data_IF_482494943572
#
_entry.id   IF_482494943572
#
_cell.length_a   1.000
_cell.length_b   1.000
_cell.length_c   1.000
_cell.angle_alpha   90.00
_cell.angle_beta   90.00
_cell.angle_gamma   90.00
#
_symmetry.space_group_name_H-M   'P 1'
#
loop_
_entity.id
_entity.type
_entity.pdbx_description
1 polymer ?
#
# COMPACT_ATOMS: atom_id res chain seq x y z
N UNK A 1 -13.86 10.92 40.21
CA UNK A 1 -14.52 10.56 38.68
C UNK A 1 -14.28 12.06 37.98
N UNK A 2 -13.22 11.23 37.21
CA UNK A 2 -12.59 12.14 35.96
C UNK A 2 -13.95 12.09 34.51
N UNK A 3 -14.66 13.38 35.11
CA UNK A 3 -15.34 13.59 33.54
C UNK A 3 -14.63 13.43 32.53
N UNK A 4 -14.88 12.00 31.40
CA UNK A 4 -14.25 11.91 30.42
C UNK A 4 -14.85 12.97 29.22
N UNK A 5 -14.27 14.47 28.65
CA UNK A 5 -14.44 14.80 28.26
C UNK A 5 -15.08 14.46 26.74
N UNK A 6 -16.55 14.23 26.43
CA UNK A 6 -17.04 14.19 25.31
C UNK A 6 -15.93 14.75 23.89
N UNK A 7 -15.18 14.14 23.27
CA UNK A 7 -13.97 14.21 22.23
C UNK A 7 -15.07 14.87 20.95
N UNK A 8 -14.98 15.93 20.11
CA UNK A 8 -15.48 16.00 18.60
C UNK A 8 -16.19 14.30 18.23
N UNK A 9 -17.37 14.57 17.96
CA UNK A 9 -18.12 13.44 17.45
C UNK A 9 -17.81 13.42 15.99
N UNK A 10 -17.39 11.90 15.30
CA UNK A 10 -17.16 11.64 14.44
C UNK A 10 -17.97 10.57 13.40
N UNK A 11 -18.11 10.97 12.43
CA UNK A 11 -19.10 10.48 11.28
C UNK A 11 -18.29 8.77 11.55
N UNK A 12 -17.65 8.30 10.85
CA UNK A 12 -16.60 6.93 11.10
C UNK A 12 -15.88 7.49 11.37
N UNK A 13 -15.30 6.19 11.97
CA UNK A 13 -14.07 5.33 12.71
C UNK A 13 -13.18 4.67 11.50
N UNK A 14 -12.20 4.49 11.49
CA UNK A 14 -11.36 3.66 10.65
C UNK A 14 -10.21 3.36 11.70
N UNK A 15 -10.17 1.93 11.73
CA UNK A 15 -9.10 0.86 12.58
C UNK A 15 -8.33 0.71 11.28
N UNK A 16 -6.90 1.21 11.57
CA UNK A 16 -5.64 1.44 10.96
C UNK A 16 -5.85 2.31 9.26
N UNK A 17 -4.20 2.36 9.14
CA UNK A 17 -3.90 3.75 8.18
C UNK A 17 -3.43 3.45 6.90
N UNK A 18 -3.26 1.85 6.60
CA UNK A 18 -2.60 0.85 5.71
C UNK A 18 -3.75 1.28 4.46
N UNK A 19 -3.15 0.71 3.39
CA UNK A 19 -3.51 1.11 1.69
C UNK A 19 -5.33 0.81 1.95
N UNK A 20 -5.66 0.20 3.10
CA UNK A 20 -7.24 -0.10 2.66
C UNK A 20 -8.37 1.12 3.60
N UNK A 21 -7.63 1.36 4.36
CA UNK A 21 -8.27 2.10 5.75
C UNK A 21 -8.07 3.81 4.96
N UNK A 22 -6.52 4.38 4.52
CA UNK A 22 -6.65 5.42 3.47
C UNK A 22 -7.59 5.56 2.46
N UNK A 23 -7.77 4.51 1.52
CA UNK A 23 -8.17 4.48 0.63
C UNK A 23 -9.66 4.93 0.68
N UNK A 24 -10.63 4.23 1.99
CA UNK A 24 -11.42 4.20 2.73
C UNK A 24 -11.91 5.76 3.08
N UNK A 25 -10.98 6.18 3.93
CA UNK A 25 -10.98 7.35 4.26
C UNK A 25 -10.65 8.57 3.85
N UNK A 26 -10.42 8.32 2.58
CA UNK A 26 -10.36 9.18 0.78
C UNK A 26 -11.59 9.56 0.23
N UNK A 27 -12.19 8.13 -0.07
CA UNK A 27 -13.52 8.16 -0.52
C UNK A 27 -14.83 8.95 0.25
N UNK A 28 -14.45 8.94 1.84
CA UNK A 28 -15.52 8.96 2.38
C UNK A 28 -15.32 11.03 2.77
N UNK A 29 -13.96 10.92 2.98
CA UNK A 29 -13.68 12.57 2.89
C UNK A 29 -13.99 13.17 1.35
N UNK A 30 -13.82 12.77 0.71
CA UNK A 30 -14.22 13.26 -0.53
C UNK A 30 -15.82 13.28 -0.61
N UNK A 31 -16.65 12.72 -0.17
CA UNK A 31 -18.36 12.92 0.16
C UNK A 31 -18.49 13.88 1.28
N UNK A 32 -17.60 14.47 1.72
CA UNK A 32 -17.89 15.76 3.24
C UNK A 32 -17.96 14.54 4.98
N UNK A 33 -17.54 13.96 4.78
CA UNK A 33 -17.63 12.59 5.84
C UNK A 33 -16.55 13.25 7.09
N UNK A 34 -16.73 13.43 8.12
CA UNK A 34 -15.95 13.31 9.00
C UNK A 34 -15.15 12.07 9.37
N UNK A 35 -13.76 11.56 9.38
CA UNK A 35 -13.31 10.19 9.38
C UNK A 35 -12.56 11.03 11.08
N UNK A 36 -12.20 9.65 11.90
CA UNK A 36 -11.29 9.21 12.90
C UNK A 36 -10.49 8.30 12.34
N UNK A 37 -9.82 8.05 12.16
CA UNK A 37 -8.20 6.61 12.11
C UNK A 37 -7.67 6.64 13.38
N UNK A 38 -7.43 5.49 13.57
CA UNK A 38 -6.77 4.70 14.95
C UNK A 38 -5.45 4.17 14.25
N UNK A 39 -4.56 4.46 14.34
CA UNK A 39 -3.37 3.96 13.99
C UNK A 39 -2.18 3.20 15.37
N UNK A 40 -1.62 2.08 14.98
CA UNK A 40 -0.99 1.32 16.44
C UNK A 40 0.19 2.11 15.81
N UNK A 41 0.98 2.86 14.90
CA UNK A 41 2.08 3.74 14.57
C UNK A 41 1.72 5.16 14.56
N UNK A 42 3.25 5.74 14.32
CA UNK A 42 3.28 6.60 14.17
C UNK A 42 3.93 7.34 12.65
N UNK A 43 3.42 8.25 12.36
CA UNK A 43 4.35 9.01 10.92
C UNK A 43 5.46 8.75 10.76
N UNK A 44 6.18 8.22 9.85
CA UNK A 44 7.43 7.69 9.51
C UNK A 44 7.86 8.79 9.15
N UNK A 45 9.12 9.35 9.33
CA UNK A 45 10.02 10.41 8.96
C UNK A 45 10.78 9.71 7.91
N UNK A 46 10.75 10.54 6.70
CA UNK A 46 11.57 10.42 5.43
C UNK A 46 12.63 10.80 5.46
N UNK A 47 12.80 11.63 6.49
CA UNK A 47 14.49 12.07 6.45
C UNK A 47 15.06 11.30 7.16
N UNK A 48 14.96 10.31 7.80
CA UNK A 48 15.74 9.32 8.22
C UNK A 48 15.77 8.24 7.19
N UNK A 49 15.32 8.14 6.24
CA UNK A 49 15.72 7.09 5.65
C UNK A 49 16.76 7.55 4.83
N UNK A 50 17.66 6.01 4.97
CA UNK A 50 19.04 5.78 4.53
C UNK A 50 18.67 5.65 3.19
N UNK A 51 17.86 5.84 2.23
CA UNK A 51 17.46 5.70 0.53
C UNK A 51 18.80 6.69 -0.02
N UNK A 52 19.34 7.24 0.31
CA UNK A 52 20.39 7.66 -0.28
C UNK A 52 21.63 7.82 0.73
N UNK A 53 22.02 7.33 1.49
CA UNK A 53 23.25 7.37 2.41
C UNK A 53 24.18 6.15 1.03
N UNK A 54 25.49 6.22 1.43
CA UNK A 54 26.55 5.73 0.95
C UNK A 54 26.75 4.69 1.65
N UNK A 55 26.80 3.61 0.93
CA UNK A 55 27.25 1.77 1.94
C UNK A 55 28.51 2.13 2.89
N UNK A 56 29.61 2.76 2.04
CA UNK A 56 30.51 3.58 3.19
C UNK A 56 30.31 4.40 4.56
N UNK A 57 29.28 5.22 4.28
CA UNK A 57 28.68 6.24 5.14
C UNK A 57 27.48 5.27 6.03
N UNK A 58 26.97 4.21 5.26
CA UNK A 58 26.11 3.53 6.17
C UNK A 58 26.97 2.18 7.41
N UNK A 59 27.97 2.14 6.91
CA UNK A 59 28.73 1.35 7.66
C UNK A 59 29.30 2.38 8.77
N UNK A 60 29.90 3.39 8.08
CA UNK A 60 30.17 4.18 9.55
C UNK A 60 28.93 4.37 10.73
N UNK A 61 28.26 4.83 10.04
CA UNK A 61 27.20 5.28 10.59
C UNK A 61 26.19 3.77 11.84
N UNK A 62 26.67 2.92 11.20
CA UNK A 62 26.70 2.01 11.89
C UNK A 62 27.19 1.28 13.15
N UNK A 63 28.85 2.03 12.78
CA UNK A 63 29.83 1.84 13.75
C UNK A 63 29.66 2.70 15.03
N UNK A 64 28.64 3.64 14.72
CA UNK A 64 28.60 5.08 15.31
C UNK A 64 27.33 4.75 16.11
N UNK A 65 26.38 3.33 15.91
CA UNK A 65 25.26 3.16 16.78
C UNK A 65 24.08 3.35 16.17
N UNK A 66 23.92 4.71 14.98
CA UNK A 66 22.71 4.62 14.25
C UNK A 66 22.13 3.16 13.53
N UNK A 67 20.79 3.55 13.35
CA UNK A 67 19.95 2.60 12.18
C UNK A 67 19.11 3.51 11.81
N UNK A 68 18.89 3.16 10.85
CA UNK A 68 17.77 3.46 9.91
C UNK A 68 16.73 3.19 10.36
N UNK A 69 15.62 4.09 9.97
CA UNK A 69 14.06 3.50 10.87
C UNK A 69 14.06 2.13 10.34
N UNK A 70 13.16 1.26 11.10
CA UNK A 70 12.62 0.38 10.71
C UNK A 70 10.95 0.07 10.48
N UNK A 71 10.62 -0.47 9.70
CA UNK A 71 9.40 -0.45 8.94
C UNK A 71 8.89 -1.31 9.30
N UNK A 72 9.60 -2.98 9.66
CA UNK A 72 9.01 -3.75 9.66
C UNK A 72 8.98 -3.78 11.64
N UNK A 73 8.24 -4.25 12.15
CA UNK A 73 7.82 -4.80 13.69
C UNK A 73 9.01 -6.09 13.71
N UNK A 74 9.77 -5.85 14.77
CA UNK A 74 10.47 -7.01 15.84
C UNK A 74 9.27 -8.23 15.85
N UNK A 75 9.57 -9.29 15.87
CA UNK A 75 9.08 -10.30 16.08
C UNK A 75 9.34 -10.69 17.65
N UNK A 76 10.27 -10.19 18.65
CA UNK A 76 10.59 -9.83 19.77
C UNK A 76 9.19 -9.02 20.43
N UNK A 77 8.97 -7.89 19.98
CA UNK A 77 7.76 -7.06 20.63
C UNK A 77 6.65 -7.35 20.01
N UNK A 78 6.49 -7.97 18.93
CA UNK A 78 5.18 -8.71 18.45
C UNK A 78 5.35 -9.83 18.08
N UNK A 79 5.20 -11.11 18.90
CA UNK A 79 5.08 -12.39 18.90
C UNK A 79 3.82 -12.53 18.08
N UNK A 80 4.20 -13.83 17.39
CA UNK A 80 2.90 -14.39 16.72
C UNK A 80 3.46 -15.76 16.49
N UNK A 81 1.81 -16.43 17.02
CA UNK A 81 2.26 -18.28 16.78
C UNK A 81 1.94 -18.74 15.61
N UNK A 82 2.30 -19.73 15.17
CA UNK A 82 2.82 -20.31 14.03
C UNK A 82 2.49 -22.09 14.63
N UNK A 83 1.74 -22.93 13.70
CA UNK A 83 1.44 -24.27 14.09
C UNK A 83 3.04 -24.76 14.12
N UNK A 84 3.54 -26.07 14.94
CA UNK A 84 4.87 -26.65 14.50
C UNK A 84 4.84 -27.37 13.64
N UNK A 85 5.92 -27.07 13.16
CA UNK A 85 6.62 -27.85 11.62
C UNK A 85 6.02 -26.86 10.34
N UNK A 86 5.27 -25.66 10.97
CA UNK A 86 4.74 -24.85 9.81
C UNK A 86 5.02 -23.49 9.71
N UNK A 87 5.89 -22.89 9.98
CA UNK A 87 7.33 -21.60 9.96
C UNK A 87 6.40 -20.72 8.87
N UNK A 88 5.94 -20.04 9.31
CA UNK A 88 5.19 -18.37 8.67
C UNK A 88 5.95 -16.79 9.13
N UNK A 89 6.52 -16.37 7.84
CA UNK A 89 6.98 -15.24 8.29
C UNK A 89 6.12 -13.37 8.49
N UNK A 90 5.49 -13.46 9.12
CA UNK A 90 4.28 -12.34 9.11
C UNK A 90 5.44 -11.18 9.45
N UNK A 91 5.35 -10.11 8.55
CA UNK A 91 5.63 -9.07 7.88
C UNK A 91 4.81 -7.87 8.51
N UNK A 92 4.99 -7.27 9.22
CA UNK A 92 4.03 -5.95 9.79
C UNK A 92 4.81 -5.05 10.43
N UNK A 93 4.24 -3.63 9.97
CA UNK A 93 4.57 -2.79 10.04
C UNK A 93 3.39 -1.77 10.99
N UNK A 94 3.97 -1.02 12.08
CA UNK A 94 2.64 0.40 12.24
C UNK A 94 3.57 1.68 12.27
N UNK A 95 2.88 2.55 11.81
CA UNK A 95 2.99 4.02 11.30
C UNK A 95 2.13 4.14 9.98
N UNK A 96 1.67 5.20 10.03
CA UNK A 96 0.81 5.40 9.04
C UNK A 96 1.63 5.41 7.45
N UNK A 97 -0.17 4.70 6.58
CA UNK A 97 0.23 4.36 5.19
C UNK A 97 0.98 3.00 5.50
N UNK A 98 1.22 2.02 6.68
CA UNK A 98 1.61 1.02 6.83
C UNK A 98 2.35 0.64 6.15
N UNK A 99 2.34 -0.86 5.63
CA UNK A 99 3.16 -1.71 4.13
C UNK A 99 3.19 -0.76 2.93
N UNK A 100 2.55 0.24 2.93
CA UNK A 100 2.92 1.08 1.46
C UNK A 100 4.15 2.22 1.44
N UNK A 101 4.31 2.19 2.50
CA UNK A 101 5.90 2.63 2.79
C UNK A 101 7.05 1.75 2.59
N UNK A 102 6.82 0.76 2.47
CA UNK A 102 8.43 -0.45 1.99
C UNK A 102 7.57 -2.05 0.76
N UNK A 103 6.24 -1.82 0.47
CA UNK A 103 5.91 -2.70 -0.50
C UNK A 103 6.30 -2.82 -1.81
N UNK A 104 6.15 -3.60 -2.66
CA UNK A 104 6.79 -4.10 -3.84
C UNK A 104 6.36 -3.26 -4.91
N UNK A 105 5.23 -2.52 -4.82
CA UNK A 105 4.64 -1.45 -5.87
C UNK A 105 3.58 -2.16 -7.02
N UNK A 106 4.04 -3.73 -7.06
CA UNK A 106 3.29 -4.23 -7.95
C UNK A 106 1.97 -3.98 -8.08
N UNK A 107 1.44 -3.76 -8.81
CA UNK A 107 -0.46 -3.51 -8.87
C UNK A 107 -0.88 -4.53 -10.22
N UNK A 108 -1.12 -5.23 -10.12
CA UNK A 108 -1.85 -6.28 -10.62
C UNK A 108 -3.26 -5.80 -11.21
N UNK A 109 -4.32 -6.04 -12.31
CA UNK A 109 -5.53 -6.56 -11.85
C UNK A 109 -5.84 -8.03 -11.70
N UNK A 110 -6.80 -7.90 -10.65
CA UNK A 110 -7.46 -9.41 -11.27
C UNK A 110 -8.26 -9.62 -12.58
N UNK A 111 -8.17 -10.60 -13.00
CA UNK A 111 -8.99 -11.04 -14.31
C UNK A 111 -10.53 -12.04 -14.01
N UNK A 112 -11.18 -12.15 -14.87
CA UNK A 112 -12.20 -12.80 -14.85
C UNK A 112 -11.65 -14.27 -14.38
N UNK A 113 -10.75 -14.55 -15.14
CA UNK A 113 -9.85 -16.42 -14.44
C UNK A 113 -9.88 -15.85 -13.08
N UNK A 114 -9.81 -15.23 -12.31
CA UNK A 114 -9.48 -15.30 -10.82
C UNK A 114 -10.83 -14.95 -10.27
N UNK A 115 -11.56 -14.25 -10.67
CA UNK A 115 -12.86 -13.75 -9.87
C UNK A 115 -14.17 -15.42 -9.99
N UNK A 116 -13.28 -16.07 -11.08
CA UNK A 116 -13.98 -17.09 -11.27
C UNK A 116 -13.71 -18.19 -10.76
N UNK A 117 -12.14 -18.30 -10.06
CA UNK A 117 -11.81 -19.57 -9.99
C UNK A 117 -12.11 -20.71 -8.81
N UNK A 118 -12.81 -19.86 -8.09
CA UNK A 118 -13.27 -20.46 -7.07
C UNK A 118 -14.45 -21.15 -7.23
N UNK A 119 -15.35 -20.94 -8.41
CA UNK A 119 -16.33 -21.62 -8.73
C UNK A 119 -15.91 -22.58 -9.96
N UNK A 120 -15.09 -22.40 -10.71
CA UNK A 120 -14.43 -23.26 -11.51
C UNK A 120 -13.29 -24.13 -11.28
N UNK A 121 -12.91 -24.38 -10.45
CA UNK A 121 -12.06 -25.38 -9.72
C UNK A 121 -12.15 -25.87 -8.63
N UNK A 122 -13.27 -25.24 -7.55
CA UNK A 122 -14.18 -25.52 -6.86
C UNK A 122 -13.32 -25.69 -4.85
N UNK A 123 -12.34 -24.47 -4.92
CA UNK A 123 -12.03 -24.48 -3.70
C UNK A 123 -11.95 -23.62 -2.69
N UNK A 124 -13.18 -22.80 -3.24
CA UNK A 124 -13.55 -21.86 -1.93
C UNK A 124 -15.45 -21.31 -1.99
N UNK A 125 -15.62 -20.49 -1.63
CA UNK A 125 -16.89 -19.86 -2.24
C UNK A 125 -16.64 -19.05 -3.42
N UNK A 126 -17.36 -18.66 -4.63
CA UNK A 126 -17.11 -17.64 -5.35
C UNK A 126 -17.30 -16.68 -5.05
N UNK A 127 -16.71 -15.64 -5.93
CA UNK A 127 -16.79 -14.30 -5.70
C UNK A 127 -18.19 -13.31 -5.71
N UNK A 128 -18.95 -12.60 -5.20
CA UNK A 128 -19.59 -12.15 -5.25
C UNK A 128 -19.94 -10.81 -6.23
N UNK A 129 -18.99 -10.99 -7.14
CA UNK A 129 -18.52 -9.66 -8.35
C UNK A 129 -17.63 -9.87 -9.05
N UNK A 130 -17.65 -9.58 -10.45
CA UNK A 130 -17.03 -9.91 -11.27
C UNK A 130 -15.83 -8.92 -11.69
N UNK A 131 -15.09 -9.26 -12.83
CA UNK A 131 -14.16 -8.00 -13.15
C UNK A 131 -14.83 -7.33 -13.62
N UNK A 132 -15.91 -6.75 -14.42
CA UNK A 132 -16.50 -5.60 -15.10
C UNK A 132 -17.18 -5.11 -13.95
N UNK A 133 -17.72 -5.08 -12.63
CA UNK A 133 -18.30 -4.43 -11.32
C UNK A 133 -16.76 -4.13 -11.15
N UNK A 134 -15.76 -4.39 -10.78
CA UNK A 134 -14.12 -3.40 -10.15
C UNK A 134 -13.89 -2.94 -11.30
N UNK A 135 -13.82 -3.23 -12.99
CA UNK A 135 -12.60 -2.23 -13.80
C UNK A 135 -12.80 -0.88 -13.76
N UNK A 136 -14.07 -0.12 -13.51
CA UNK A 136 -14.36 1.13 -13.05
C UNK A 136 -13.09 1.44 -11.82
N UNK A 137 -13.45 0.89 -11.06
CA UNK A 137 -12.47 1.58 -9.64
C UNK A 137 -11.40 0.85 -9.97
N UNK A 138 -10.83 -0.10 -10.46
CA UNK A 138 -9.35 0.01 -11.02
C UNK A 138 -8.83 1.13 -12.23
N UNK A 139 -9.38 1.20 -13.12
CA UNK A 139 -9.26 2.87 -13.58
C UNK A 139 -8.91 3.99 -12.83
N UNK A 140 -9.62 4.27 -11.79
CA UNK A 140 -9.62 5.43 -10.94
C UNK A 140 -8.73 5.04 -10.39
N UNK A 141 -8.06 3.67 -9.18
CA UNK A 141 -6.96 4.10 -8.32
C UNK A 141 -6.09 3.80 -9.25
N UNK A 142 -6.02 3.20 -10.50
CA UNK A 142 -4.35 3.69 -11.16
C UNK A 142 -4.30 4.65 -11.55
N UNK A 143 -4.82 6.18 -11.90
CA UNK A 143 -4.92 7.32 -12.27
C UNK A 143 -4.39 7.86 -10.61
N UNK A 144 -5.14 7.56 -9.67
CA UNK A 144 -4.93 8.55 -8.44
C UNK A 144 -3.12 7.95 -8.05
N UNK A 145 -3.32 6.06 -7.92
CA UNK A 145 -1.96 5.94 -7.48
C UNK A 145 -0.23 6.19 -8.42
N UNK A 146 -0.83 6.50 -9.70
CA UNK A 146 0.27 6.24 -10.77
C UNK A 146 0.97 5.17 -11.38
N UNK A 147 0.11 4.35 -11.72
CA UNK A 147 0.54 2.57 -12.13
C UNK A 147 1.02 3.35 -13.29
N UNK A 148 2.40 2.33 -13.26
CA UNK A 148 3.32 2.19 -15.15
C UNK A 148 2.92 0.90 -15.70
N UNK A 149 3.01 0.65 -16.60
CA UNK A 149 2.95 -0.44 -17.67
C UNK A 149 2.91 -0.20 -18.75
N UNK A 150 2.47 -1.56 -19.74
CA UNK A 150 2.24 -1.28 -20.99
C UNK A 150 0.55 -1.31 -21.22
N UNK A 151 -0.05 -1.11 -22.39
CA UNK A 151 -0.86 -1.12 -22.77
C UNK A 151 -1.47 -2.98 -23.31
N UNK A 152 -0.49 -3.85 -22.85
CA UNK A 152 -0.37 -5.08 -22.87
C UNK A 152 -2.15 -5.87 -21.77
N UNK A 153 -2.90 -6.41 -22.79
CA UNK A 153 -4.53 -7.33 -22.40
C UNK A 153 -4.40 -8.49 -22.25
N UNK A 154 -4.55 -9.24 -21.78
CA UNK A 154 -4.68 -10.79 -22.12
C UNK A 154 -5.56 -11.03 -20.87
N UNK A 155 -6.12 -12.63 -20.78
CA UNK A 155 -7.16 -12.68 -19.74
C UNK A 155 -7.27 -13.31 -18.86
N UNK A 156 -5.90 -13.10 -18.77
CA UNK A 156 -5.12 -13.44 -17.33
C UNK A 156 -4.41 -11.72 -16.86
N UNK A 157 -4.32 -11.18 -17.07
CA UNK A 157 -3.79 -9.58 -17.32
C UNK A 157 -4.35 -8.50 -18.17
N UNK A 158 -5.92 -8.57 -17.26
CA UNK A 158 -6.24 -7.26 -18.23
C UNK A 158 -5.91 -5.90 -18.33
N UNK A 159 -6.01 -5.24 -19.17
CA UNK A 159 -4.88 -4.23 -20.03
C UNK A 159 -5.60 -2.61 -18.95
N UNK A 160 -4.97 -1.89 -19.21
CA UNK A 160 -4.83 -0.39 -18.65
C UNK A 160 -4.73 0.44 -19.91
N UNK A 161 -5.33 1.45 -19.67
CA UNK A 161 -5.35 2.89 -20.88
C UNK A 161 -4.80 3.90 -20.40
N UNK A 162 -4.93 3.75 -18.87
CA UNK A 162 -4.12 5.02 -17.61
C UNK A 162 -3.11 4.80 -17.47
N UNK A 163 -2.53 3.68 -17.53
CA UNK A 163 -0.87 3.43 -17.25
C UNK A 163 0.15 4.56 -17.65
N UNK A 164 1.03 5.04 -16.98
CA UNK A 164 1.97 6.06 -16.82
C UNK A 164 2.96 5.33 -18.33
N UNK A 165 3.78 5.83 -18.87
CA UNK A 165 4.85 5.28 -19.51
C UNK A 165 5.55 3.98 -18.97
N UNK A 166 5.58 2.61 -19.15
CA UNK A 166 6.77 1.74 -18.94
C UNK A 166 7.85 2.60 -18.72
N UNK A 167 8.39 1.53 -17.08
CA UNK A 167 9.87 2.00 -16.33
C UNK A 167 10.55 0.91 -17.56
N UNK A 168 11.55 1.82 -18.21
CA UNK A 168 12.37 1.16 -19.27
C UNK A 168 12.96 -0.06 -18.57
N UNK A 169 13.45 -1.27 -19.31
CA UNK A 169 13.82 -2.36 -18.89
C UNK A 169 15.76 -2.22 -18.40
N UNK A 170 16.27 -2.52 -17.69
CA UNK A 170 17.04 -2.83 -17.15
C UNK A 170 17.93 -3.79 -18.26
N UNK A 171 19.18 -3.64 -18.05
CA UNK A 171 19.91 -5.00 -19.29
C UNK A 171 19.49 -6.38 -18.94
N UNK A 172 19.80 -6.29 -17.64
CA UNK A 172 19.18 -7.81 -17.27
C UNK A 172 17.89 -8.72 -17.44
N UNK A 173 16.94 -7.18 -17.66
CA UNK A 173 15.31 -7.39 -18.20
C UNK A 173 15.24 -7.97 -19.30
N UNK A 174 16.25 -6.75 -20.12
CA UNK A 174 16.44 -6.93 -21.88
C UNK A 174 16.89 -8.79 -22.12
N UNK A 175 17.65 -8.98 -21.82
CA UNK A 175 18.93 -10.67 -21.94
C UNK A 175 17.28 -11.48 -21.48
N UNK A 176 16.93 -11.20 -20.28
CA UNK A 176 15.50 -12.20 -20.29
C UNK A 176 14.00 -12.03 -21.26
N UNK A 177 14.02 -10.72 -21.57
CA UNK A 177 12.89 -11.00 -22.81
C UNK A 177 13.31 -10.96 -23.63
N UNK A 178 14.49 -10.83 -23.83
CA UNK A 178 14.90 -11.90 -25.92
C UNK A 178 15.06 -13.28 -25.31
N UNK A 179 15.31 -13.96 -24.56
CA UNK A 179 15.60 -15.35 -24.18
C UNK A 179 14.23 -15.85 -24.48
N UNK A 180 12.84 -15.01 -23.63
CA UNK A 180 12.16 -16.06 -23.22
C UNK A 180 11.11 -15.36 -25.19
N UNK A 181 11.56 -14.56 -25.61
CA UNK A 181 10.79 -14.25 -26.89
C UNK A 181 11.47 -15.66 -27.91
N UNK A 182 12.57 -15.98 -27.67
CA UNK A 182 13.24 -16.80 -28.17
C UNK A 182 12.82 -18.55 -28.29
N UNK A 183 12.11 -18.11 -26.98
CA UNK A 183 11.21 -19.62 -26.33
C UNK A 183 9.52 -19.53 -27.22
N UNK A 184 9.54 -18.68 -27.80
CA UNK A 184 7.98 -18.16 -27.61
C UNK A 184 6.98 -18.02 -26.39
N UNK A 185 7.76 -17.69 -25.25
CA UNK A 185 7.04 -16.80 -23.68
C UNK A 185 6.71 -15.30 -23.98
N UNK A 186 5.86 -14.77 -24.14
CA UNK A 186 5.29 -13.25 -23.91
C UNK A 186 5.98 -12.87 -22.92
N UNK A 187 6.87 -11.44 -22.91
CA UNK A 187 6.82 -10.94 -21.99
C UNK A 187 6.06 -9.54 -21.69
N UNK A 188 5.92 -9.00 -20.68
CA UNK A 188 5.32 -7.74 -20.53
C UNK A 188 5.83 -6.57 -19.38
N UNK A 189 6.02 -5.02 -19.96
CA UNK A 189 6.25 -4.31 -18.61
C UNK A 189 5.23 -4.78 -17.62
N UNK A 190 6.20 -4.80 -15.95
CA UNK A 190 5.42 -5.35 -15.10
C UNK A 190 4.74 -3.89 -14.77
N UNK A 191 3.36 -3.94 -14.36
CA UNK A 191 2.67 -3.29 -13.48
C UNK A 191 2.74 -2.53 -12.28
N UNK A 192 3.55 -1.09 -12.13
CA UNK A 192 4.02 -0.84 -10.51
C UNK A 192 3.39 0.74 -10.40
N UNK A 193 3.26 0.80 -9.11
CA UNK A 193 2.14 2.57 -8.83
C UNK A 193 3.83 3.06 -8.34
N UNK A 194 4.38 3.24 -9.15
CA UNK A 194 5.76 4.57 -9.47
C UNK A 194 5.97 5.18 -10.35
N UNK A 195 5.60 6.79 -10.52
CA UNK A 195 5.57 7.70 -11.14
C UNK A 195 6.93 7.60 -12.32
N UNK A 196 6.59 7.74 -13.52
CA UNK A 196 7.54 7.58 -14.49
C UNK A 196 7.45 9.40 -15.16
N UNK A 197 6.28 9.81 -14.63
CA UNK A 197 5.83 11.08 -15.01
C UNK A 197 5.50 11.59 -13.86
N UNK A 198 5.65 13.35 -13.75
CA UNK A 198 4.77 13.77 -12.43
C UNK A 198 3.48 14.11 -12.88
N UNK A 199 2.93 13.60 -11.46
CA UNK A 199 1.05 13.96 -11.67
C UNK A 199 0.83 14.18 -10.49
N UNK A 200 -0.53 14.91 -9.93
CA UNK A 200 -0.85 15.45 -9.08
C UNK A 200 0.03 15.77 -7.60
N UNK A 201 1.23 16.80 -8.61
CA UNK A 201 1.88 17.40 -8.00
C UNK A 201 3.06 17.16 -7.16
N UNK A 202 3.28 15.88 -7.11
CA UNK A 202 4.02 14.49 -7.47
C UNK A 202 5.76 14.37 -8.36
N UNK A 203 6.87 14.28 -7.89
CA UNK A 203 7.67 14.51 -8.87
C UNK A 203 8.02 12.78 -9.57
N UNK A 204 8.32 12.37 -10.73
CA UNK A 204 8.50 11.30 -10.85
C UNK A 204 10.18 10.96 -10.53
N UNK A 205 9.49 9.47 -10.54
CA UNK A 205 11.35 8.57 -10.21
C UNK A 205 12.41 8.70 -10.17
N UNK A 206 13.60 9.03 -9.73
CA UNK A 206 14.58 9.36 -10.28
C UNK A 206 15.83 7.79 -10.38
N UNK A 207 14.33 6.49 -10.08
CA UNK A 207 15.46 5.53 -10.31
C UNK A 207 16.52 5.17 -9.19
N UNK A 208 16.86 5.91 -8.02
CA UNK A 208 17.44 5.09 -6.57
C UNK A 208 17.67 3.88 -6.44
N UNK A 209 16.53 3.19 -7.19
CA UNK A 209 16.98 1.51 -6.45
C UNK A 209 16.67 1.08 -5.17
N UNK A 210 16.66 2.31 -4.27
CA UNK A 210 16.55 1.45 -2.67
C UNK A 210 14.75 1.83 -2.14
N UNK A 211 14.08 1.12 -3.04
CA UNK A 211 12.42 1.27 -2.46
C UNK A 211 12.24 1.14 -1.05
N UNK A 212 12.99 -0.35 -0.71
CA UNK A 212 12.64 -0.85 0.83
C UNK A 212 13.21 0.12 1.80
N UNK A 213 13.71 1.37 1.62
CA UNK A 213 13.95 1.61 2.71
C UNK A 213 12.94 3.26 2.91
N UNK A 214 11.92 2.70 2.04
CA UNK A 214 10.97 4.45 2.07
C UNK A 214 11.23 5.09 1.14
N UNK A 215 10.58 5.79 0.23
CA UNK A 215 10.43 6.64 -0.91
C UNK A 215 10.87 7.76 -0.28
N UNK A 216 12.68 8.45 -0.89
CA UNK A 216 12.46 10.12 0.44
C UNK A 216 11.52 11.08 -0.91
N UNK A 217 11.45 10.84 -2.00
CA UNK A 217 10.84 11.75 -2.81
C UNK A 217 9.38 11.34 -3.01
N UNK A 218 8.22 10.10 -2.66
CA UNK A 218 7.35 9.91 -2.53
C UNK A 218 6.93 9.72 -4.09
N UNK A 219 7.81 9.58 -5.18
CA UNK A 219 7.94 9.06 -6.25
C UNK A 219 6.84 7.41 -7.08
N UNK A 220 6.45 6.74 -5.64
CA UNK A 220 6.08 6.00 -5.63
C UNK A 220 4.83 6.00 -4.62
N UNK A 221 3.49 5.37 -4.71
CA UNK A 221 2.25 5.44 -3.91
C UNK A 221 2.93 4.71 -2.84
N UNK A 222 2.84 5.80 -1.66
CA UNK A 222 2.24 5.36 -0.36
C UNK A 222 0.83 5.97 0.09
N UNK A 223 0.49 5.51 0.60
CA UNK A 223 -1.00 5.90 1.69
C UNK A 223 -0.86 7.35 2.21
N UNK A 224 0.17 7.18 2.77
CA UNK A 224 0.61 7.86 3.85
C UNK A 224 0.67 9.88 2.66
N UNK A 225 1.39 9.47 2.00
CA UNK A 225 1.48 10.86 0.93
C UNK A 225 0.79 10.88 0.44
N UNK A 226 0.10 10.02 -0.22
CA UNK A 226 -0.73 10.02 -1.83
C UNK A 226 -2.47 10.31 -1.15
N UNK A 227 -2.90 10.18 0.14
CA UNK A 227 -3.78 9.63 0.96
C UNK A 227 -4.51 10.49 1.93
N UNK A 228 -3.55 10.50 3.28
CA UNK A 228 -3.36 11.11 4.52
C UNK A 228 -2.79 12.23 4.37
N UNK A 229 -1.53 12.95 3.78
CA UNK A 229 -1.73 14.15 3.94
C UNK A 229 -2.22 15.30 3.07
N UNK A 230 -3.25 14.47 2.25
CA UNK A 230 -4.14 15.75 1.44
C UNK A 230 -5.50 16.15 2.03
N UNK A 231 -5.73 14.14 3.10
CA UNK A 231 -6.90 14.37 3.48
C UNK A 231 -7.23 15.33 5.02
N UNK A 232 -6.16 15.12 5.72
CA UNK A 232 -5.57 15.95 6.58
C UNK A 232 -6.00 17.25 6.63
N UNK A 233 -5.43 17.80 5.21
CA UNK A 233 -5.40 19.32 5.17
C UNK A 233 -6.90 20.11 4.70
N UNK A 234 -7.82 18.94 4.41
CA UNK A 234 -9.29 19.18 4.65
C UNK A 234 -9.75 19.34 5.92
N UNK A 235 -9.25 19.50 6.91
CA UNK A 235 -9.69 19.14 8.38
C UNK A 235 -10.87 18.17 8.67
N UNK A 236 -11.25 17.07 7.80
CA UNK A 236 -12.09 16.25 7.94
C UNK A 236 -11.38 15.17 8.53
N UNK A 237 -10.21 14.59 8.14
CA UNK A 237 -9.46 13.81 9.27
C UNK A 237 -8.78 13.67 10.27
N UNK A 238 -9.00 13.32 11.25
CA UNK A 238 -8.25 12.78 12.78
C UNK A 238 -7.92 12.01 12.58
N UNK A 239 -6.23 11.58 12.45
CA UNK A 239 -5.50 10.43 13.03
C UNK A 239 -4.55 10.43 14.61
N UNK A 240 -5.36 9.16 15.28
CA UNK A 240 -5.04 8.95 16.51
C UNK A 240 -3.79 7.68 16.56
N UNK A 241 -2.41 8.09 16.79
CA UNK A 241 -1.32 7.26 16.88
C UNK A 241 -1.49 6.60 18.06
N UNK A 242 -0.10 5.66 17.63
CA UNK A 242 -0.16 4.87 19.32
C UNK A 242 -1.29 4.11 19.54
N UNK A 243 -2.82 3.81 18.70
CA UNK A 243 -3.87 3.64 19.24
C UNK A 243 -3.92 1.84 18.59
N UNK A 244 -3.91 1.03 19.51
CA UNK A 244 -4.34 -0.17 19.79
C UNK A 244 -5.94 -0.84 19.60
N UNK A 245 -6.52 -0.72 18.45
CA UNK A 245 -7.76 -1.24 18.62
C UNK A 245 -8.02 -2.66 19.12
N UNK A 246 -7.95 -3.29 20.54
CA UNK A 246 -8.65 -4.00 20.71
C UNK A 246 -9.88 -4.86 20.72
N UNK A 247 -10.86 -4.29 20.48
CA UNK A 247 -11.73 -5.14 20.62
C UNK A 247 -12.86 -4.06 19.58
N UNK A 248 -14.38 -4.58 19.10
CA UNK A 248 -15.41 -3.29 18.91
C UNK A 248 -16.30 -4.13 19.79
N UNK A 249 -16.66 -3.39 20.68
CA UNK A 249 -18.36 -3.69 21.50
C UNK A 249 -19.29 -3.58 20.42
N UNK A 250 -20.51 -3.86 20.78
CA UNK A 250 -21.62 -4.29 19.94
C UNK A 250 -23.20 -4.22 20.65
N UNK A 251 -23.89 -3.28 20.45
CA UNK A 251 -25.36 -3.51 20.96
C UNK A 251 -25.71 -4.97 20.78
N UNK A 252 -27.09 -4.51 21.52
CA UNK A 252 -28.09 -5.36 21.53
C UNK A 252 -28.75 -6.16 20.01
N UNK A 253 -28.21 -4.70 19.30
CA UNK A 253 -28.64 -5.62 17.63
C UNK A 253 -27.28 -5.65 16.90
N UNK A 254 -26.29 -5.80 17.68
CA UNK A 254 -25.08 -5.83 16.77
C UNK A 254 -24.14 -4.89 15.96
N UNK A 255 -24.94 -3.67 16.29
CA UNK A 255 -24.04 -2.76 15.75
C UNK A 255 -22.88 -2.13 16.67
N UNK A 256 -22.05 -1.47 16.17
CA UNK A 256 -20.76 -1.17 16.48
C UNK A 256 -21.40 0.27 17.23
N UNK A 257 -20.85 -0.11 18.96
CA UNK A 257 -20.92 0.62 20.05
C UNK A 257 -19.78 1.20 20.82
N UNK A 258 -18.87 0.91 20.30
CA UNK A 258 -17.58 1.42 21.24
C UNK A 258 -16.48 0.61 20.85
#
# INVERSE_FOLDING_TARGET
>A
MEALRQGPVHDVVVIGSGASGAMTAHALIGHGVRVLMLDAGWKFDRSESWAHVLPYDADRRRQEGEAPQAFRLSSREQPYLTPPGRPFDLYRTWGWGGKTNVWGRVSLRMSDLDFEGPARDGWHIPWPVRYADIAPYYDRVEQLIGVTGGDDDSDSLPGSRYHLPAVKPRCTEVILSTAAESLGIPTVATRRAVLTRSIHGRTACHYCGSCGSGCRTASYFNATDYLLMPALETGRLEIVSGAVAARVLTDDEGRASG
#
